data_IF_623553452131
#
_entry.id   IF_623553452131
#
_cell.length_a   1.000
_cell.length_b   1.000
_cell.length_c   1.000
_cell.angle_alpha   90.00
_cell.angle_beta   90.00
_cell.angle_gamma   90.00
#
_symmetry.space_group_name_H-M   'P 1'
#
loop_
_entity.id
_entity.type
_entity.pdbx_description
1 polymer ?
#
# COMPACT_ATOMS: atom_id res chain seq x y z
N UNK A 1 28.39 24.61 57.48
CA UNK A 1 29.51 24.75 56.20
C UNK A 1 29.44 23.54 55.88
N UNK A 2 29.30 23.76 54.34
CA UNK A 2 29.96 21.98 54.20
C UNK A 2 31.47 22.21 53.50
N UNK A 3 32.76 20.80 53.69
CA UNK A 3 33.30 21.40 53.15
C UNK A 3 33.30 20.79 51.62
N UNK A 4 34.17 21.02 50.98
CA UNK A 4 34.50 20.97 49.30
C UNK A 4 34.99 19.30 49.34
N UNK A 5 34.23 17.95 48.89
CA UNK A 5 35.09 17.15 48.52
C UNK A 5 35.79 17.04 47.08
N UNK A 6 36.98 16.77 47.92
CA UNK A 6 37.70 16.78 46.83
C UNK A 6 37.54 15.36 45.60
N UNK A 7 37.80 15.97 44.46
CA UNK A 7 37.75 14.60 43.34
C UNK A 7 38.34 13.32 43.72
N UNK A 8 37.67 12.01 43.88
CA UNK A 8 37.85 10.92 43.65
C UNK A 8 39.07 10.85 42.37
N UNK A 9 40.43 10.01 42.61
CA UNK A 9 41.38 9.79 41.36
C UNK A 9 40.42 8.47 40.35
N UNK A 10 40.58 8.57 39.35
CA UNK A 10 39.97 7.79 38.36
C UNK A 10 40.61 6.00 39.10
N UNK A 11 40.10 4.99 38.73
CA UNK A 11 39.65 3.60 39.09
C UNK A 11 41.03 3.40 38.41
N UNK A 12 41.92 2.51 39.30
CA UNK A 12 42.93 2.04 38.60
C UNK A 12 42.49 1.38 37.15
N UNK A 13 43.31 1.83 36.18
CA UNK A 13 43.00 1.57 34.78
C UNK A 13 43.59 -0.49 34.62
N UNK A 14 42.43 -1.28 34.18
CA UNK A 14 42.71 -2.81 34.20
C UNK A 14 44.44 -2.95 33.36
N UNK A 15 45.12 -3.78 34.52
CA UNK A 15 46.35 -4.37 33.69
C UNK A 15 46.68 -4.23 32.06
N UNK A 16 47.79 -3.38 31.31
CA UNK A 16 48.39 -3.36 30.09
C UNK A 16 48.52 -4.71 29.66
N UNK A 17 47.52 -5.93 29.48
CA UNK A 17 47.96 -7.22 28.65
C UNK A 17 48.51 -6.83 27.82
N UNK A 18 50.11 -7.53 27.85
CA UNK A 18 50.71 -7.51 26.50
C UNK A 18 50.10 -7.32 25.23
N UNK A 19 50.58 -6.25 24.18
CA UNK A 19 49.51 -6.07 23.01
C UNK A 19 50.10 -6.96 21.98
N UNK A 20 51.33 -7.87 22.11
CA UNK A 20 52.31 -8.42 21.38
C UNK A 20 51.37 -10.05 20.78
N UNK A 21 50.42 -9.88 19.80
CA UNK A 21 49.92 -10.95 19.14
C UNK A 21 51.14 -11.83 19.22
N UNK A 22 50.99 -13.18 20.14
CA UNK A 22 51.83 -14.38 20.63
C UNK A 22 51.53 -15.22 19.15
N UNK A 23 52.36 -14.92 18.04
CA UNK A 23 52.23 -15.73 16.67
C UNK A 23 52.77 -16.74 16.49
N UNK A 24 51.92 -17.51 17.13
CA UNK A 24 52.09 -19.02 17.05
C UNK A 24 51.74 -19.53 15.79
N UNK A 25 52.29 -20.52 15.79
CA UNK A 25 52.54 -21.83 13.21
C UNK A 25 51.09 -21.78 13.17
N UNK A 26 49.89 -21.45 14.23
CA UNK A 26 48.92 -22.03 13.70
C UNK A 26 47.59 -20.73 13.94
N UNK A 27 48.36 -19.80 13.85
CA UNK A 27 47.40 -18.33 14.18
C UNK A 27 46.27 -18.09 15.42
N UNK A 28 46.43 -19.07 16.45
CA UNK A 28 45.26 -19.06 17.37
C UNK A 28 45.14 -18.35 18.34
N UNK A 29 45.35 -17.01 17.80
CA UNK A 29 44.52 -16.08 19.10
C UNK A 29 43.35 -16.01 19.58
N UNK A 30 43.67 -17.13 20.32
CA UNK A 30 42.18 -17.37 21.20
C UNK A 30 41.77 -15.69 22.08
N UNK A 31 42.66 -15.25 22.42
CA UNK A 31 42.28 -13.61 22.84
C UNK A 31 41.41 -12.86 22.49
N UNK A 32 41.98 -12.74 21.11
CA UNK A 32 41.09 -12.11 20.27
C UNK A 32 40.17 -12.28 19.86
N UNK A 33 39.47 -13.24 19.35
CA UNK A 33 38.07 -13.45 19.54
C UNK A 33 37.20 -13.55 20.41
N UNK A 34 37.79 -13.11 21.57
CA UNK A 34 37.05 -12.93 23.40
C UNK A 34 37.08 -11.13 23.52
N UNK A 35 38.22 -10.96 22.40
CA UNK A 35 38.17 -9.22 22.54
C UNK A 35 36.98 -8.40 21.67
N UNK A 36 36.66 -9.66 20.20
CA UNK A 36 35.96 -8.93 19.69
C UNK A 36 34.78 -9.07 19.66
N UNK A 37 34.24 -10.37 20.20
CA UNK A 37 33.21 -10.18 21.22
C UNK A 37 32.89 -9.54 21.71
N UNK A 38 34.03 -8.91 23.02
CA UNK A 38 33.41 -7.86 23.78
C UNK A 38 33.02 -6.36 22.89
N UNK A 39 33.91 -6.07 22.16
CA UNK A 39 33.93 -5.40 21.68
C UNK A 39 32.25 -5.14 20.39
N UNK A 40 32.20 -6.47 19.67
CA UNK A 40 30.28 -6.18 19.34
C UNK A 40 29.53 -5.75 20.27
N UNK A 41 29.36 -6.76 21.55
CA UNK A 41 28.60 -6.36 22.44
C UNK A 41 28.64 -4.79 22.79
N UNK A 42 29.83 -4.35 23.28
CA UNK A 42 29.51 -2.64 23.60
C UNK A 42 29.08 -2.20 22.30
N UNK A 43 29.64 -2.09 20.64
CA UNK A 43 29.07 -1.74 19.80
C UNK A 43 27.32 -1.54 19.64
N UNK A 44 26.88 -3.07 20.25
CA UNK A 44 25.27 -2.89 19.90
C UNK A 44 24.72 -2.26 21.24
N UNK A 45 25.41 -2.21 21.96
CA UNK A 45 24.77 -1.46 23.09
C UNK A 45 25.06 0.04 22.96
N UNK A 46 25.90 0.38 22.66
CA UNK A 46 26.10 1.99 22.06
C UNK A 46 24.88 2.57 20.61
N UNK A 47 24.28 1.29 20.17
CA UNK A 47 23.53 1.44 19.10
C UNK A 47 22.58 1.79 19.33
N UNK A 48 21.94 0.51 20.47
CA UNK A 48 20.42 0.95 21.16
C UNK A 48 20.41 2.12 22.04
N UNK A 49 21.82 2.53 22.52
CA UNK A 49 21.24 3.81 23.22
C UNK A 49 21.22 5.60 22.28
N UNK A 50 21.55 4.93 20.97
CA UNK A 50 21.07 6.10 19.73
C UNK A 50 19.41 5.29 19.44
N UNK A 51 19.00 4.59 19.81
CA UNK A 51 17.78 4.27 19.38
C UNK A 51 16.75 5.33 19.59
N UNK A 52 15.92 5.27 18.61
CA UNK A 52 14.79 6.94 19.56
C UNK A 52 13.85 6.22 20.01
N UNK A 53 13.76 6.60 21.66
CA UNK A 53 12.78 5.91 22.64
C UNK A 53 11.26 6.29 22.66
N UNK A 54 11.36 7.56 21.71
CA UNK A 54 9.92 8.14 21.40
C UNK A 54 8.92 7.41 20.42
N UNK A 55 9.52 6.60 19.58
CA UNK A 55 8.85 5.79 18.87
C UNK A 55 8.41 6.46 17.25
N UNK A 56 8.71 7.78 17.16
CA UNK A 56 8.63 8.78 16.26
C UNK A 56 9.41 8.09 15.05
N UNK A 57 10.36 6.78 14.90
CA UNK A 57 10.69 6.61 13.99
C UNK A 57 9.41 6.71 12.87
N UNK A 58 8.76 7.37 11.98
CA UNK A 58 7.94 7.28 10.95
C UNK A 58 8.46 6.96 10.08
N UNK A 59 8.00 5.55 9.33
CA UNK A 59 8.78 5.20 8.61
C UNK A 59 8.56 6.31 7.15
N UNK A 60 9.57 6.69 7.02
CA UNK A 60 9.28 7.74 5.31
C UNK A 60 9.39 6.67 4.26
N UNK A 61 8.06 6.76 3.29
CA UNK A 61 8.25 5.95 2.56
C UNK A 61 8.97 6.80 1.42
N UNK A 62 10.03 6.63 1.20
CA UNK A 62 10.98 7.18 0.42
C UNK A 62 10.42 6.53 -1.05
N UNK A 63 9.61 5.85 -1.34
CA UNK A 63 9.34 4.62 -2.65
C UNK A 63 8.01 4.77 -2.58
N UNK A 64 6.93 4.98 -3.34
CA UNK A 64 5.31 5.43 -3.44
C UNK A 64 5.56 4.66 -4.73
N UNK A 65 6.01 3.46 -4.43
CA UNK A 65 5.25 2.24 -5.78
C UNK A 65 3.61 2.28 -6.59
N UNK A 66 3.87 2.68 -8.00
CA UNK A 66 3.01 2.50 -8.78
C UNK A 66 1.80 1.75 -8.14
N UNK A 67 0.51 1.72 -7.70
CA UNK A 67 -0.45 0.94 -7.30
C UNK A 67 -0.75 0.41 -8.92
N UNK A 68 -1.03 -1.23 -8.10
CA UNK A 68 -1.54 -1.89 -9.88
C UNK A 68 -2.94 -1.17 -10.28
N UNK A 69 -2.92 -1.46 -11.42
CA UNK A 69 -3.80 -1.20 -12.63
C UNK A 69 -5.24 -1.33 -12.23
N UNK A 70 -5.63 -2.72 -11.66
CA UNK A 70 -6.61 -3.04 -11.31
C UNK A 70 -7.25 -2.58 -9.61
N UNK A 71 -6.25 -2.07 -9.13
CA UNK A 71 -6.73 -1.85 -8.02
C UNK A 71 -7.16 0.05 -8.04
N UNK A 72 -6.52 0.75 -9.28
CA UNK A 72 -6.74 1.81 -9.67
C UNK A 72 -7.74 1.98 -10.48
N UNK A 73 -8.20 1.10 -11.25
CA UNK A 73 -9.23 1.19 -12.42
C UNK A 73 -9.88 -0.38 -12.17
N UNK A 74 -11.29 -0.49 -11.65
CA UNK A 74 -11.91 -1.72 -11.39
C UNK A 74 -12.33 -1.88 -13.37
N UNK A 75 -12.34 -3.16 -13.44
CA UNK A 75 -12.77 -3.48 -14.77
C UNK A 75 -14.47 -2.91 -14.94
N UNK A 76 -14.30 -2.50 -16.40
CA UNK A 76 -15.12 -1.55 -16.65
C UNK A 76 -16.62 -2.70 -16.64
N UNK A 77 -16.59 -4.02 -16.40
CA UNK A 77 -17.91 -4.83 -16.63
C UNK A 77 -17.82 -5.30 -14.31
N UNK A 78 -16.68 -4.67 -14.00
CA UNK A 78 -17.29 -4.82 -12.46
C UNK A 78 -18.15 -3.09 -11.87
N UNK A 79 -19.10 -3.55 -12.13
CA UNK A 79 -20.15 -2.49 -12.03
C UNK A 79 -20.68 -2.54 -10.85
N UNK A 80 -20.54 -1.33 -9.78
CA UNK A 80 -20.83 -1.37 -8.88
C UNK A 80 -22.71 -1.72 -8.67
N UNK A 81 -23.35 -2.33 -7.87
CA UNK A 81 -24.92 -2.53 -7.50
C UNK A 81 -25.36 -1.52 -8.05
N UNK A 82 -26.24 -1.71 -9.66
CA UNK A 82 -26.93 -0.80 -9.49
C UNK A 82 -28.07 -0.09 -8.91
N UNK A 83 -28.63 1.13 -8.75
CA UNK A 83 -29.46 1.79 -7.65
C UNK A 83 -30.93 1.12 -8.79
N UNK A 84 -31.93 1.05 -7.97
CA UNK A 84 -33.44 0.75 -8.41
C UNK A 84 -33.85 1.45 -9.35
N UNK A 85 -33.50 2.94 -9.47
CA UNK A 85 -33.96 3.77 -10.18
C UNK A 85 -33.18 3.67 -11.74
N UNK A 86 -32.16 3.62 -11.69
CA UNK A 86 -31.21 3.51 -12.47
C UNK A 86 -31.41 1.88 -13.58
N UNK A 87 -31.69 0.74 -12.82
CA UNK A 87 -32.63 -0.68 -13.21
C UNK A 87 -33.56 -0.12 -13.97
N UNK A 88 -34.41 0.38 -13.18
CA UNK A 88 -35.36 0.28 -14.05
C UNK A 88 -35.60 1.23 -15.19
N UNK A 89 -34.67 2.52 -15.45
CA UNK A 89 -34.26 3.25 -16.43
C UNK A 89 -33.88 2.22 -17.50
N UNK A 90 -33.10 1.51 -16.79
CA UNK A 90 -32.14 0.99 -18.13
C UNK A 90 -33.00 -0.43 -18.94
N UNK A 91 -33.66 -1.18 -18.36
CA UNK A 91 -34.64 -1.97 -18.47
C UNK A 91 -36.19 -1.44 -19.81
N UNK A 92 -36.60 -0.21 -19.28
CA UNK A 92 -37.18 0.59 -20.02
C UNK A 92 -36.51 0.84 -21.80
N UNK A 93 -35.49 1.50 -21.43
CA UNK A 93 -34.49 1.54 -22.71
C UNK A 93 -34.09 0.90 -23.61
N UNK A 94 -34.19 -0.64 -23.18
CA UNK A 94 -33.68 -1.71 -23.50
C UNK A 94 -34.34 -1.98 -24.72
N UNK A 95 -33.51 -2.42 -25.62
CA UNK A 95 -34.01 -2.61 -27.63
C UNK A 95 -35.04 -3.74 -27.18
N UNK A 96 -34.83 -4.69 -26.42
CA UNK A 96 -36.08 -5.29 -25.92
C UNK A 96 -37.54 -4.94 -25.30
N UNK A 97 -37.38 -3.64 -25.00
CA UNK A 97 -38.46 -3.03 -23.83
C UNK A 97 -38.80 -1.67 -24.55
N UNK A 98 -37.89 -1.16 -25.56
CA UNK A 98 -38.40 -0.23 -26.31
C UNK A 98 -39.64 -0.50 -27.03
N UNK A 99 -40.90 0.12 -26.63
CA UNK A 99 -41.77 0.04 -27.10
C UNK A 99 -42.60 -0.28 -28.12
N UNK A 100 -43.05 -1.48 -28.26
CA UNK A 100 -43.38 -2.25 -29.25
C UNK A 100 -44.76 -1.34 -30.06
N UNK A 101 -45.22 -0.79 -29.46
CA UNK A 101 -46.30 0.25 -30.38
C UNK A 101 -46.16 1.53 -29.42
N UNK A 102 -46.27 2.41 -31.18
CA UNK A 102 -46.31 3.75 -31.37
C UNK A 102 -48.30 4.51 -30.56
N UNK A 103 -47.77 5.60 -29.74
CA UNK A 103 -49.35 6.37 -29.66
C UNK A 103 -49.07 7.39 -30.11
N UNK A 104 -50.50 8.03 -30.87
CA UNK A 104 -51.22 8.72 -31.68
C UNK A 104 -51.35 9.73 -30.69
N UNK A 105 -51.53 11.38 -30.85
CA UNK A 105 -52.05 12.32 -30.36
C UNK A 105 -53.19 12.24 -29.63
N UNK A 106 -54.04 11.36 -30.54
CA UNK A 106 -55.56 10.74 -30.43
C UNK A 106 -55.88 9.58 -29.64
N UNK A 107 -54.52 8.99 -28.77
CA UNK A 107 -54.16 8.22 -27.74
C UNK A 107 -54.59 6.91 -28.37
N UNK A 108 -54.85 6.59 -29.12
CA UNK A 108 -54.65 5.07 -30.07
C UNK A 108 -53.49 4.89 -30.16
N UNK A 109 -53.39 3.58 -29.60
CA UNK A 109 -52.05 2.32 -29.86
C UNK A 109 -51.77 1.69 -30.83
N UNK A 110 -50.85 1.88 -31.51
CA UNK A 110 -50.84 1.03 -32.71
C UNK A 110 -49.67 0.11 -32.85
N UNK A 111 -49.38 -1.65 -32.79
CA UNK A 111 -48.78 -2.57 -32.71
C UNK A 111 -47.36 -2.14 -33.89
N UNK A 112 -46.39 -2.71 -33.54
CA UNK A 112 -45.48 -3.00 -34.33
C UNK A 112 -46.03 -3.35 -35.71
N UNK A 113 -46.27 -4.23 -36.23
CA UNK A 113 -47.06 -5.12 -37.30
C UNK A 113 -47.66 -3.93 -38.40
N UNK A 114 -48.33 -2.98 -37.24
CA UNK A 114 -49.31 -2.72 -38.04
C UNK A 114 -48.42 -0.76 -38.66
N UNK A 115 -47.34 -0.74 -37.63
CA UNK A 115 -46.65 0.21 -38.17
C UNK A 115 -45.90 0.16 -39.11
N UNK A 116 -45.00 -1.44 -38.94
CA UNK A 116 -44.47 -1.69 -40.30
C UNK A 116 -45.08 -1.48 -41.47
N UNK A 117 -46.57 -2.59 -41.57
CA UNK A 117 -47.27 -2.35 -42.40
C UNK A 117 -47.50 -0.84 -42.82
N UNK A 118 -47.93 0.32 -42.34
CA UNK A 118 -47.76 1.31 -42.81
C UNK A 118 -46.81 2.14 -43.17
N UNK A 119 -45.65 2.05 -42.49
CA UNK A 119 -44.09 2.77 -42.65
C UNK A 119 -43.58 1.64 -44.22
N UNK A 120 -44.40 0.71 -43.96
CA UNK A 120 -44.01 0.13 -45.36
C UNK A 120 -44.14 0.82 -46.74
N UNK A 121 -45.55 1.50 -46.66
CA UNK A 121 -46.58 2.25 -47.46
C UNK A 121 -45.85 3.54 -48.57
N UNK A 122 -45.38 4.29 -47.16
CA UNK A 122 -44.29 5.14 -47.77
C UNK A 122 -43.26 4.99 -47.64
N UNK A 123 -42.33 3.77 -48.05
CA UNK A 123 -40.86 4.01 -49.03
C UNK A 123 -40.80 3.57 -50.06
N UNK A 124 -41.83 3.91 -50.78
CA UNK A 124 -41.74 3.18 -52.37
C UNK A 124 -42.54 4.75 -52.99
N UNK A 125 -42.89 5.63 -51.84
CA UNK A 125 -43.23 7.48 -53.04
C UNK A 125 -41.93 8.19 -52.21
N UNK A 126 -40.72 7.86 -52.02
CA UNK A 126 -39.99 8.66 -51.84
C UNK A 126 -38.58 8.53 -53.19
#
# INVERSE_FOLDING_TARGET
MAQPRSPQPPAPYPEEVPRTPLRTRFHLDGGRALELGKFYQLAQQHREFYQDKTGTLYPVPYFVLPVKEMERYPHPLDLPPLSGKTRWHLQRVSPENLRTYQTFPSGKRVTSEEREVRDSFFEYRA
#
